data_IF_871801015441
#
_entry.id   IF_871801015441
#
_cell.length_a   1.000
_cell.length_b   1.000
_cell.length_c   1.000
_cell.angle_alpha   90.00
_cell.angle_beta   90.00
_cell.angle_gamma   90.00
#
_symmetry.space_group_name_H-M   'P 1'
#
loop_
_entity.id
_entity.type
_entity.pdbx_description
1 polymer ?
#
# COMPACT_ATOMS: atom_id res chain seq x y z
N UNK A 1 3.69 -29.84 89.41
CA UNK A 1 3.63 -28.50 89.14
C UNK A 1 5.00 -28.66 87.93
N UNK A 2 4.70 -28.35 86.56
CA UNK A 2 5.78 -28.73 85.44
C UNK A 2 6.93 -28.12 85.69
N UNK A 3 8.20 -28.33 85.78
CA UNK A 3 9.33 -28.48 85.77
C UNK A 3 9.94 -26.92 84.26
N UNK A 4 10.54 -26.19 84.25
CA UNK A 4 10.58 -25.12 83.20
C UNK A 4 11.20 -25.93 82.05
N UNK A 5 10.69 -25.43 81.09
CA UNK A 5 11.53 -26.37 79.81
C UNK A 5 12.74 -25.16 79.70
N UNK A 6 13.43 -24.97 80.41
CA UNK A 6 15.03 -24.31 80.29
C UNK A 6 15.89 -25.28 80.97
N UNK A 7 16.74 -26.69 80.48
CA UNK A 7 17.81 -26.69 80.77
C UNK A 7 18.82 -26.39 80.34
N UNK A 8 19.42 -26.18 81.28
CA UNK A 8 20.39 -25.02 80.98
C UNK A 8 21.95 -26.09 79.79
N UNK A 9 22.07 -25.97 78.48
CA UNK A 9 22.52 -26.63 77.20
C UNK A 9 23.70 -27.89 78.23
N UNK A 10 23.40 -28.79 77.69
CA UNK A 10 23.86 -30.28 77.48
C UNK A 10 25.29 -29.81 76.52
N UNK A 11 26.35 -29.78 77.05
CA UNK A 11 28.03 -29.55 76.01
C UNK A 11 28.14 -30.79 75.05
N UNK A 12 27.61 -30.27 73.80
CA UNK A 12 27.29 -31.54 72.78
C UNK A 12 26.20 -31.62 72.05
N UNK A 13 25.23 -30.89 72.23
CA UNK A 13 24.22 -30.24 71.13
C UNK A 13 24.06 -29.62 69.83
N UNK A 14 24.41 -30.11 68.43
CA UNK A 14 24.20 -29.15 67.46
C UNK A 14 23.53 -27.43 67.65
N UNK A 15 24.90 -26.82 67.93
CA UNK A 15 24.11 -25.57 67.71
C UNK A 15 23.94 -24.86 66.15
N UNK A 16 23.77 -23.46 66.17
CA UNK A 16 23.00 -23.34 65.10
C UNK A 16 24.05 -23.23 63.98
N UNK A 17 24.66 -24.32 63.26
CA UNK A 17 25.80 -23.49 62.28
C UNK A 17 25.42 -23.03 61.16
N UNK A 18 26.45 -22.41 60.77
CA UNK A 18 25.93 -21.89 59.57
C UNK A 18 25.64 -23.02 58.36
N UNK A 19 25.47 -24.03 58.62
CA UNK A 19 25.53 -25.32 57.65
C UNK A 19 23.78 -25.75 58.03
N UNK A 20 23.55 -25.44 59.04
CA UNK A 20 22.19 -25.68 59.29
C UNK A 20 21.34 -24.46 59.11
N UNK A 21 21.74 -23.51 58.81
CA UNK A 21 20.76 -21.74 58.01
C UNK A 21 20.59 -22.14 57.00
N UNK A 22 20.87 -23.34 55.54
CA UNK A 22 20.62 -23.50 54.34
C UNK A 22 21.69 -22.50 53.43
N UNK A 23 21.56 -22.37 52.36
CA UNK A 23 21.92 -21.42 51.53
C UNK A 23 21.97 -20.06 52.62
N UNK A 24 23.06 -18.97 52.49
CA UNK A 24 22.74 -17.37 52.96
C UNK A 24 21.90 -17.11 52.06
N UNK A 25 21.37 -16.05 52.41
CA UNK A 25 20.52 -15.59 52.29
C UNK A 25 20.72 -14.73 51.01
N UNK A 26 21.96 -14.41 50.43
CA UNK A 26 22.59 -13.75 49.51
C UNK A 26 22.50 -14.59 47.85
N UNK A 27 22.14 -15.35 47.99
CA UNK A 27 21.70 -17.18 47.10
C UNK A 27 20.75 -16.76 46.86
N UNK A 28 19.61 -16.45 47.72
CA UNK A 28 17.83 -16.34 47.73
C UNK A 28 17.80 -14.93 47.27
N UNK A 29 18.51 -14.27 47.61
CA UNK A 29 18.27 -13.01 47.29
C UNK A 29 18.95 -12.18 45.54
N UNK A 30 19.77 -13.01 44.81
CA UNK A 30 19.88 -13.23 43.61
C UNK A 30 18.43 -14.36 42.94
N UNK A 31 17.90 -14.86 43.62
CA UNK A 31 16.90 -15.88 43.18
C UNK A 31 15.46 -14.20 42.90
N UNK A 32 16.07 -13.37 43.11
CA UNK A 32 14.82 -11.70 42.74
C UNK A 32 15.17 -11.39 41.59
N UNK A 33 14.50 -12.24 40.72
CA UNK A 33 14.71 -12.39 38.95
C UNK A 33 14.94 -10.34 38.99
N UNK A 34 15.50 -10.52 37.70
CA UNK A 34 15.85 -8.80 37.27
C UNK A 34 14.52 -8.21 36.48
N UNK A 35 13.45 -8.98 37.13
CA UNK A 35 11.87 -8.69 36.19
C UNK A 35 11.40 -7.63 36.15
N UNK A 36 12.28 -6.27 36.99
CA UNK A 36 11.39 -4.71 37.00
C UNK A 36 12.79 -3.48 36.53
N UNK A 37 13.89 -4.08 36.29
CA UNK A 37 15.07 -3.46 35.58
C UNK A 37 15.33 -3.57 34.25
N UNK A 38 14.95 -4.15 33.70
CA UNK A 38 15.49 -4.57 32.10
C UNK A 38 14.95 -3.39 31.14
N UNK A 39 15.62 -2.93 30.19
CA UNK A 39 15.11 -2.50 29.14
C UNK A 39 15.60 -3.71 27.74
N UNK A 40 14.29 -3.93 27.07
CA UNK A 40 14.54 -4.18 25.77
C UNK A 40 14.22 -3.31 24.47
N UNK A 41 15.03 -3.22 23.84
CA UNK A 41 14.92 -2.49 22.53
C UNK A 41 15.35 -3.52 20.85
N UNK A 42 14.61 -2.89 20.11
CA UNK A 42 15.11 -3.78 18.82
C UNK A 42 15.57 -2.87 17.42
N UNK A 43 16.50 -3.02 16.86
CA UNK A 43 16.92 -1.90 15.67
C UNK A 43 16.07 -2.26 14.71
N UNK A 44 15.52 -3.64 14.15
CA UNK A 44 14.66 -3.89 13.91
C UNK A 44 12.99 -3.90 14.17
N UNK A 45 12.32 -4.66 12.98
CA UNK A 45 10.59 -5.43 13.60
C UNK A 45 10.84 -6.50 14.29
N UNK A 46 10.40 -6.38 15.45
CA UNK A 46 9.34 -7.37 16.04
C UNK A 46 7.81 -7.74 15.74
N UNK A 47 7.58 -9.20 14.95
CA UNK A 47 6.76 -9.29 14.40
C UNK A 47 5.75 -10.47 14.57
N UNK A 48 4.81 -11.02 14.76
CA UNK A 48 4.59 -12.20 15.16
C UNK A 48 3.14 -12.73 14.26
N UNK A 49 3.30 -13.95 13.75
CA UNK A 49 2.16 -14.83 12.85
C UNK A 49 1.61 -15.38 13.80
N UNK A 50 -0.03 -15.16 14.02
CA UNK A 50 -0.80 -15.79 14.64
C UNK A 50 -1.31 -17.27 14.06
N UNK A 51 -0.58 -17.10 12.36
CA UNK A 51 -0.96 -18.73 12.15
C UNK A 51 -0.35 -19.57 12.16
N UNK A 52 0.93 -18.97 12.37
CA UNK A 52 2.22 -20.16 12.15
C UNK A 52 2.63 -20.08 13.54
N UNK A 53 2.69 -19.40 14.26
CA UNK A 53 3.21 -19.07 15.88
C UNK A 53 5.00 -17.80 16.06
N UNK A 54 4.73 -17.69 14.41
CA UNK A 54 6.60 -17.38 14.04
C UNK A 54 6.72 -16.00 14.94
N UNK A 55 7.42 -15.83 16.07
CA UNK A 55 7.74 -14.29 16.27
C UNK A 55 9.34 -14.14 15.59
N UNK A 56 9.51 -13.45 15.20
CA UNK A 56 10.57 -13.09 14.45
C UNK A 56 11.15 -11.52 14.49
N UNK A 57 12.52 -11.32 14.61
CA UNK A 57 12.82 -9.69 14.71
C UNK A 57 13.85 -9.59 13.35
N UNK A 58 13.72 -9.00 12.91
CA UNK A 58 14.39 -8.51 11.65
C UNK A 58 16.14 -7.85 12.21
N UNK A 59 15.91 -7.09 13.42
CA UNK A 59 17.17 -6.37 13.57
C UNK A 59 17.91 -6.97 15.09
N UNK A 60 18.93 -6.31 15.42
CA UNK A 60 19.39 -6.98 16.92
C UNK A 60 18.21 -6.49 18.10
N UNK A 61 18.07 -7.58 18.98
CA UNK A 61 17.33 -7.27 20.08
C UNK A 61 18.53 -7.01 21.34
N UNK A 62 18.31 -5.30 21.72
CA UNK A 62 19.00 -4.66 22.82
C UNK A 62 18.50 -5.57 23.99
N UNK A 63 18.99 -6.19 24.96
CA UNK A 63 18.64 -5.66 26.31
C UNK A 63 19.56 -5.12 27.22
N UNK A 64 19.47 -3.89 28.03
CA UNK A 64 19.91 -3.67 29.50
C UNK A 64 19.53 -3.85 30.78
N UNK A 65 20.60 -4.44 31.29
CA UNK A 65 19.68 -4.69 32.90
C UNK A 65 21.19 -4.58 33.70
N UNK A 66 21.08 -4.08 34.77
CA UNK A 66 22.10 -4.00 36.59
C UNK A 66 21.96 -5.15 36.74
N UNK A 67 23.36 -4.88 36.47
CA UNK A 67 23.87 -6.65 37.82
C UNK A 67 23.69 -6.29 39.21
N UNK A 68 24.25 -8.19 39.96
CA UNK A 68 24.35 -8.02 41.35
C UNK A 68 24.99 -6.63 42.07
N UNK A 69 26.26 -6.20 41.27
CA UNK A 69 27.09 -4.62 41.69
C UNK A 69 26.20 -3.61 41.41
N UNK A 70 25.35 -3.38 40.54
CA UNK A 70 24.73 -2.16 40.34
C UNK A 70 25.13 -1.64 39.42
N UNK A 71 26.21 -2.05 38.49
CA UNK A 71 25.91 -1.46 37.03
C UNK A 71 25.16 -2.00 35.99
N UNK A 72 24.99 -0.61 35.44
CA UNK A 72 24.36 -1.05 34.03
C UNK A 72 25.34 -1.76 32.98
N UNK A 73 24.54 -3.13 32.46
CA UNK A 73 24.98 -3.74 31.23
C UNK A 73 24.50 -4.22 30.30
N UNK A 74 24.87 -4.23 28.99
CA UNK A 74 24.03 -4.94 27.96
C UNK A 74 24.03 -6.16 27.30
N UNK A 75 22.85 -6.88 26.93
CA UNK A 75 23.09 -8.64 25.92
C UNK A 75 22.43 -8.10 24.97
N UNK A 76 22.85 -8.91 23.73
CA UNK A 76 22.31 -9.04 22.59
C UNK A 76 21.58 -9.85 21.85
N UNK A 77 20.91 -10.17 20.95
CA UNK A 77 20.11 -11.04 20.16
C UNK A 77 20.36 -10.58 18.90
N UNK A 78 20.90 -11.57 18.23
CA UNK A 78 21.18 -11.38 16.62
C UNK A 78 19.80 -11.57 15.82
N UNK A 79 19.42 -10.23 14.93
CA UNK A 79 18.06 -11.40 14.03
C UNK A 79 17.73 -12.22 14.16
N UNK A 80 16.66 -13.03 14.52
CA UNK A 80 16.11 -14.51 13.92
C UNK A 80 14.82 -14.26 14.43
N UNK A 81 14.16 -15.57 14.30
CA UNK A 81 13.20 -16.47 14.41
C UNK A 81 12.84 -17.31 15.64
N UNK A 82 11.94 -17.12 16.42
CA UNK A 82 11.32 -18.63 17.32
C UNK A 82 9.77 -18.59 16.79
N UNK A 83 9.73 -20.14 16.91
CA UNK A 83 7.96 -21.00 16.72
C UNK A 83 7.46 -21.21 17.68
N UNK A 84 6.62 -20.48 18.23
CA UNK A 84 5.59 -20.90 19.57
C UNK A 84 4.62 -21.75 19.10
N UNK A 85 4.32 -22.89 19.99
CA UNK A 85 3.30 -23.59 19.84
C UNK A 85 2.05 -23.20 20.76
N UNK A 86 0.86 -23.57 21.26
CA UNK A 86 -0.28 -23.08 22.38
C UNK A 86 0.66 -23.03 23.24
N UNK A 87 0.30 -22.37 24.53
CA UNK A 87 0.91 -22.39 25.19
C UNK A 87 2.31 -22.36 25.85
N UNK A 88 3.11 -21.64 24.76
CA UNK A 88 4.44 -21.53 25.01
C UNK A 88 4.41 -20.07 25.19
N UNK A 89 5.90 -20.30 25.96
CA UNK A 89 6.60 -18.49 25.85
C UNK A 89 7.80 -18.81 25.43
N UNK A 90 8.61 -17.39 25.09
CA UNK A 90 9.57 -17.09 24.66
C UNK A 90 10.28 -16.24 26.23
N UNK A 91 11.92 -16.93 26.17
CA UNK A 91 12.65 -16.14 27.39
C UNK A 91 13.84 -16.31 27.14
N UNK A 92 15.06 -15.08 27.68
CA UNK A 92 16.58 -15.17 27.33
C UNK A 92 16.90 -15.42 29.03
N UNK A 93 18.07 -16.76 28.91
CA UNK A 93 18.95 -16.22 30.08
C UNK A 93 19.85 -15.57 29.74
N UNK A 94 19.50 -14.74 30.76
CA UNK A 94 20.69 -13.08 30.73
C UNK A 94 21.96 -13.62 31.42
N UNK A 95 22.87 -13.36 30.92
CA UNK A 95 24.24 -13.11 31.71
C UNK A 95 25.00 -12.22 32.18
N UNK A 96 25.48 -11.93 32.97
CA UNK A 96 26.75 -11.23 33.73
C UNK A 96 27.47 -10.45 33.01
N UNK A 97 27.56 -11.37 31.84
CA UNK A 97 28.90 -10.96 30.81
C UNK A 97 28.61 -9.56 30.06
N UNK A 98 29.21 -8.07 30.45
CA UNK A 98 28.99 -7.25 28.86
C UNK A 98 29.33 -7.96 27.91
N UNK A 99 28.05 -7.22 26.99
CA UNK A 99 27.92 -7.13 25.19
C UNK A 99 28.05 -8.89 25.12
N UNK A 100 27.59 -9.87 25.99
CA UNK A 100 27.07 -11.00 26.03
C UNK A 100 25.57 -11.19 24.86
N UNK A 101 26.04 -12.26 23.46
CA UNK A 101 25.51 -12.43 22.95
C UNK A 101 24.63 -13.61 22.99
N UNK A 102 23.49 -13.60 23.56
CA UNK A 102 22.71 -14.49 23.92
C UNK A 102 21.62 -15.35 22.70
N UNK A 103 20.66 -16.48 22.87
CA UNK A 103 19.95 -17.26 22.24
C UNK A 103 18.20 -16.91 22.58
N UNK A 104 17.64 -16.38 21.95
CA UNK A 104 15.96 -16.57 22.33
C UNK A 104 15.66 -18.03 22.47
N UNK A 105 15.15 -18.65 23.74
CA UNK A 105 14.81 -19.60 24.00
C UNK A 105 12.91 -19.76 24.42
N UNK A 106 12.66 -21.04 24.63
CA UNK A 106 11.08 -21.01 24.73
C UNK A 106 10.83 -22.48 25.60
N UNK A 107 9.69 -22.21 26.51
CA UNK A 107 9.47 -23.26 27.41
C UNK A 107 7.71 -23.52 27.28
N UNK A 108 7.52 -24.23 27.80
CA UNK A 108 5.74 -24.67 28.21
C UNK A 108 5.44 -23.74 29.29
N UNK A 109 3.88 -23.15 28.96
CA UNK A 109 3.44 -22.37 30.09
C UNK A 109 2.17 -23.14 30.41
N UNK A 110 1.73 -23.85 30.84
CA UNK A 110 0.40 -24.90 30.75
C UNK A 110 0.60 -25.10 32.32
N UNK A 111 -0.40 -25.99 32.85
CA UNK A 111 -0.87 -26.30 34.39
C UNK A 111 -0.07 -27.59 34.31
N UNK A 112 0.71 -27.57 35.97
CA UNK A 112 1.76 -28.85 35.87
C UNK A 112 3.11 -28.72 35.02
N UNK A 113 3.45 -27.77 33.95
CA UNK A 113 4.83 -28.11 33.56
C UNK A 113 5.66 -27.58 34.19
N UNK A 114 6.58 -28.12 34.11
CA UNK A 114 8.22 -28.13 34.59
C UNK A 114 8.40 -25.94 34.43
N UNK A 115 8.26 -25.22 35.32
CA UNK A 115 8.13 -23.74 34.53
C UNK A 115 9.53 -23.52 35.20
N UNK A 116 10.75 -23.36 34.21
CA UNK A 116 11.97 -21.91 34.36
C UNK A 116 11.76 -20.65 35.18
N UNK A 117 10.30 -20.29 35.68
CA UNK A 117 10.17 -19.22 36.08
C UNK A 117 11.35 -19.55 37.33
N UNK A 118 11.50 -20.33 38.12
CA UNK A 118 12.20 -20.32 39.21
C UNK A 118 13.82 -20.27 38.86
N UNK A 119 14.51 -20.36 37.79
CA UNK A 119 15.30 -20.67 36.94
C UNK A 119 16.06 -18.95 37.78
N UNK A 120 17.77 -19.00 38.08
CA UNK A 120 18.15 -17.74 37.75
C UNK A 120 18.19 -16.63 36.59
N UNK A 121 18.31 -15.57 36.25
CA UNK A 121 18.43 -15.21 35.43
C UNK A 121 17.76 -15.05 34.15
N UNK A 122 16.48 -15.82 34.40
CA UNK A 122 15.31 -16.00 33.22
C UNK A 122 14.74 -14.58 33.21
N UNK A 123 14.54 -13.73 31.84
CA UNK A 123 13.65 -12.93 31.05
C UNK A 123 12.86 -13.32 29.98
N UNK A 124 11.65 -13.24 30.88
CA UNK A 124 10.34 -13.64 29.78
C UNK A 124 10.21 -12.30 28.97
N UNK A 125 9.63 -12.93 27.61
CA UNK A 125 9.88 -11.86 26.63
C UNK A 125 8.36 -11.73 25.77
N UNK A 126 7.51 -12.63 25.91
CA UNK A 126 6.18 -12.68 25.57
C UNK A 126 5.57 -14.54 25.61
N UNK A 127 4.46 -14.54 25.29
CA UNK A 127 3.71 -15.87 25.62
C UNK A 127 3.10 -16.07 24.26
N UNK A 128 2.67 -16.91 23.92
CA UNK A 128 1.50 -17.71 22.82
C UNK A 128 0.35 -17.91 23.90
N UNK A 129 -0.83 -17.18 23.51
CA UNK A 129 -2.07 -17.36 24.38
C UNK A 129 -2.70 -18.83 23.69
N UNK A 130 -3.26 -19.81 24.30
CA UNK A 130 -3.31 -21.32 23.34
C UNK A 130 -4.72 -20.82 23.07
N UNK A 131 -5.57 -20.07 23.55
CA UNK A 131 -7.08 -19.83 23.67
C UNK A 131 -7.93 -19.09 22.13
N UNK A 132 -6.94 -18.41 21.74
CA UNK A 132 -6.64 -17.04 20.68
C UNK A 132 -5.83 -16.99 19.58
N UNK A 133 -4.27 -17.69 19.61
CA UNK A 133 -3.36 -17.65 18.93
C UNK A 133 -2.72 -16.53 18.99
N UNK A 134 -3.18 -15.27 19.63
CA UNK A 134 -2.42 -13.99 19.76
C UNK A 134 -0.71 -14.15 20.81
N UNK A 135 -0.23 -13.20 20.35
CA UNK A 135 0.83 -13.15 21.07
C UNK A 135 0.91 -12.05 22.90
N UNK A 136 1.16 -12.42 23.49
CA UNK A 136 1.05 -11.71 24.47
C UNK A 136 2.34 -11.35 25.29
N UNK A 137 2.68 -9.42 24.36
CA UNK A 137 4.22 -9.79 24.97
C UNK A 137 4.01 -9.05 26.51
N UNK A 138 5.32 -9.31 27.18
CA UNK A 138 5.96 -9.00 28.02
C UNK A 138 6.78 -7.83 28.26
N UNK A 139 8.35 -8.10 27.80
CA UNK A 139 9.57 -7.60 28.08
C UNK A 139 9.13 -6.68 26.55
N UNK A 140 8.18 -7.39 25.21
CA UNK A 140 8.63 -6.92 24.22
C UNK A 140 7.40 -5.95 24.14
N UNK A 141 6.38 -5.77 24.82
CA UNK A 141 5.31 -4.64 25.22
C UNK A 141 5.36 -3.22 24.61
N UNK A 142 6.84 -3.07 24.41
CA UNK A 142 7.05 -1.29 24.18
C UNK A 142 7.53 -1.65 22.68
N UNK A 143 8.56 -2.64 22.15
CA UNK A 143 8.63 -3.17 21.09
C UNK A 143 7.12 -3.07 20.10
N UNK A 144 6.47 -4.09 20.39
CA UNK A 144 5.01 -4.38 19.69
C UNK A 144 4.06 -2.81 19.83
N UNK A 145 3.83 -2.28 20.43
CA UNK A 145 3.16 -0.86 20.30
C UNK A 145 3.61 -0.21 19.11
N UNK A 146 5.08 -0.04 19.38
CA UNK A 146 5.38 0.75 17.88
C UNK A 146 5.02 -0.07 16.49
N UNK A 147 4.68 -1.20 16.53
CA UNK A 147 4.46 -1.90 15.49
C UNK A 147 3.12 -1.96 14.88
N UNK A 148 2.30 -1.73 15.90
CA UNK A 148 0.63 -2.24 15.49
C UNK A 148 0.34 -0.89 14.22
N UNK A 149 0.82 0.14 14.58
CA UNK A 149 0.74 1.45 13.64
C UNK A 149 0.83 1.34 12.22
N UNK A 150 1.65 0.10 11.87
CA UNK A 150 2.39 -0.42 10.20
C UNK A 150 1.09 -0.76 9.22
N UNK A 151 -0.30 -0.55 9.94
CA UNK A 151 -1.23 -0.89 9.19
C UNK A 151 -2.04 0.68 8.84
N UNK A 152 -1.60 1.72 9.64
CA UNK A 152 -2.02 2.65 10.02
C UNK A 152 -1.75 4.04 9.25
N UNK A 153 -0.32 3.84 8.83
CA UNK A 153 0.35 4.61 8.00
C UNK A 153 0.84 4.50 6.46
N UNK A 154 1.43 5.70 5.93
CA UNK A 154 1.99 5.08 4.99
C UNK A 154 3.14 5.35 5.00
N UNK A 155 3.92 4.65 4.21
CA UNK A 155 5.58 4.74 4.55
C UNK A 155 5.90 5.91 4.08
N UNK A 156 7.19 6.45 5.08
CA UNK A 156 7.56 8.04 4.55
C UNK A 156 8.45 7.41 3.34
N UNK A 157 8.97 5.86 3.31
CA UNK A 157 10.14 5.72 1.84
C UNK A 157 8.86 5.67 0.42
N UNK A 158 7.30 5.59 0.46
CA UNK A 158 6.63 5.78 -0.19
C UNK A 158 6.02 7.21 -0.17
N UNK A 159 6.58 8.19 0.13
CA UNK A 159 6.22 9.78 -0.21
C UNK A 159 7.33 10.20 -0.86
N UNK A 160 7.64 9.86 -1.91
CA UNK A 160 8.55 10.88 -2.82
C UNK A 160 8.09 12.28 -3.52
N UNK A 161 8.83 12.79 -3.94
CA UNK A 161 8.89 14.03 -4.94
C UNK A 161 7.82 13.98 -5.31
N UNK A 162 6.67 15.14 -5.51
CA UNK A 162 5.54 15.32 -6.01
C UNK A 162 4.27 14.34 -5.76
N UNK A 163 4.42 13.80 -4.59
CA UNK A 163 3.64 12.68 -3.71
C UNK A 163 1.95 13.18 -3.11
N UNK A 164 1.73 13.02 -3.25
CA UNK A 164 0.09 13.04 -2.67
C UNK A 164 -0.58 11.89 -1.71
N UNK A 165 -0.90 12.10 -0.49
CA UNK A 165 -2.33 10.93 0.11
C UNK A 165 -3.61 10.87 -0.59
N UNK A 166 -3.80 9.49 -1.04
CA UNK A 166 -5.44 9.42 -1.29
C UNK A 166 -5.76 8.57 -0.65
N UNK A 167 -7.14 8.30 -0.68
CA UNK A 167 -7.72 7.62 -0.20
C UNK A 167 -8.83 6.75 -1.13
N UNK A 168 -8.98 5.42 -1.80
CA UNK A 168 -9.47 4.82 -3.10
C UNK A 168 -11.46 4.13 -2.07
N UNK A 169 -10.58 3.24 -1.24
CA UNK A 169 -11.38 3.25 0.05
C UNK A 169 -11.48 3.61 0.94
N UNK A 170 -12.35 3.67 2.08
CA UNK A 170 -12.68 4.37 3.02
C UNK A 170 -11.40 3.28 4.26
N UNK A 171 -10.49 4.69 4.65
CA UNK A 171 -9.57 4.43 5.90
C UNK A 171 -8.46 3.71 5.54
N UNK A 172 -8.09 3.69 4.37
CA UNK A 172 -6.75 3.01 3.34
C UNK A 172 -6.06 4.20 2.50
N UNK A 173 -5.40 5.04 3.41
CA UNK A 173 -4.76 5.98 2.79
C UNK A 173 -3.31 5.65 1.94
N UNK A 174 -3.26 5.51 1.01
CA UNK A 174 -2.25 5.30 -0.19
C UNK A 174 -1.51 6.45 -1.05
N UNK A 175 -0.52 6.56 -0.91
CA UNK A 175 0.33 7.52 -1.80
C UNK A 175 -0.24 7.74 -3.29
N UNK A 176 0.01 8.63 -3.64
CA UNK A 176 -0.31 8.79 -5.63
C UNK A 176 0.72 9.69 -5.87
N UNK A 177 1.50 9.62 -6.96
CA UNK A 177 2.64 10.22 -7.57
C UNK A 177 2.09 11.21 -8.48
N UNK A 178 1.88 12.51 -8.62
CA UNK A 178 1.71 13.38 -9.42
C UNK A 178 2.60 14.29 -10.40
N UNK A 179 2.58 12.49 -11.55
CA UNK A 179 3.82 13.35 -12.66
C UNK A 179 3.57 14.84 -12.82
N UNK A 180 4.70 14.99 -13.82
CA UNK A 180 4.38 16.34 -14.81
C UNK A 180 3.24 16.74 -15.49
N UNK A 181 2.48 17.89 -15.56
CA UNK A 181 1.40 18.22 -16.78
C UNK A 181 0.56 16.83 -16.04
N UNK A 182 0.07 16.67 -15.08
CA UNK A 182 -1.07 15.75 -14.33
C UNK A 182 -2.17 16.84 -13.95
N UNK A 183 -3.10 16.54 -13.40
CA UNK A 183 -4.19 17.17 -11.92
C UNK A 183 -5.10 16.06 -11.55
N UNK A 184 -4.86 16.14 -10.21
CA UNK A 184 -5.84 14.93 -9.10
C UNK A 184 -6.57 15.12 -9.79
N UNK A 185 -7.93 14.13 -10.15
CA UNK A 185 -8.63 14.00 -10.26
C UNK A 185 -9.67 12.63 -9.98
N UNK A 186 -11.04 12.75 -10.62
CA UNK A 186 -11.74 11.17 -10.61
C UNK A 186 -12.60 11.72 -11.90
N UNK A 187 -12.33 10.41 -13.07
CA UNK A 187 -13.21 10.28 -13.84
C UNK A 187 -14.72 9.51 -13.31
N UNK A 188 -15.55 9.36 -13.86
CA UNK A 188 -16.44 8.52 -13.65
C UNK A 188 -16.46 7.31 -13.88
N UNK A 189 -16.82 6.68 -12.79
CA UNK A 189 -16.20 5.17 -12.28
C UNK A 189 -14.95 4.65 -11.86
N UNK A 190 -13.95 5.53 -11.73
CA UNK A 190 -12.79 5.48 -11.60
C UNK A 190 -12.37 5.97 -9.93
N UNK A 191 -10.88 5.55 -9.53
CA UNK A 191 -10.91 5.96 -8.68
C UNK A 191 -10.16 7.63 -8.43
N UNK A 192 -9.55 8.19 -7.50
CA UNK A 192 -8.49 9.14 -7.38
C UNK A 192 -7.11 9.16 -8.27
N UNK A 193 -7.50 9.67 -9.15
CA UNK A 193 -5.82 9.39 -9.73
C UNK A 193 -5.45 10.86 -10.51
N UNK A 194 -4.05 10.67 -10.86
CA UNK A 194 -3.53 12.15 -11.22
C UNK A 194 -3.38 11.67 -12.64
N UNK A 195 -5.35 12.43 -13.59
CA UNK A 195 -5.15 12.33 -14.60
C UNK A 195 -4.44 13.08 -15.99
N UNK A 196 -4.29 12.58 -16.84
CA UNK A 196 -3.86 13.46 -17.82
C UNK A 196 -4.76 14.49 -18.55
N UNK A 197 -4.40 15.63 -19.27
CA UNK A 197 -5.25 16.67 -20.04
C UNK A 197 -6.02 16.26 -20.38
N UNK A 198 -6.06 15.19 -21.12
CA UNK A 198 -7.07 14.54 -22.15
C UNK A 198 -8.30 14.37 -21.14
N UNK A 199 -7.58 12.91 -20.32
CA UNK A 199 -9.13 12.96 -18.99
C UNK A 199 -9.74 13.65 -18.54
N UNK A 200 -9.20 14.86 -18.03
CA UNK A 200 -9.52 15.88 -17.32
C UNK A 200 -10.50 16.90 -18.54
N UNK A 201 -10.33 16.77 -19.46
CA UNK A 201 -11.20 17.30 -20.72
C UNK A 201 -12.15 16.48 -20.65
N UNK A 202 -12.01 15.27 -20.34
CA UNK A 202 -13.78 14.17 -20.46
C UNK A 202 -14.83 14.69 -19.73
N UNK A 203 -13.92 14.86 -18.30
CA UNK A 203 -14.99 15.33 -17.15
C UNK A 203 -15.42 16.77 -17.23
N UNK A 204 -14.82 17.64 -18.31
CA UNK A 204 -15.39 19.15 -18.28
C UNK A 204 -16.24 19.00 -19.81
N UNK A 205 -16.44 18.27 -19.86
CA UNK A 205 -17.53 18.38 -21.56
C UNK A 205 -16.68 18.80 -22.62
N UNK A 206 -15.20 19.09 -22.40
CA UNK A 206 -14.98 19.90 -23.54
C UNK A 206 -14.78 19.21 -24.58
N UNK A 207 -14.97 20.00 -25.94
CA UNK A 207 -15.00 19.33 -27.05
C UNK A 207 -12.95 19.09 -27.01
N UNK A 208 -12.43 17.80 -27.02
CA UNK A 208 -11.42 17.86 -27.97
C UNK A 208 -11.07 18.35 -29.09
N UNK A 209 -10.24 19.91 -29.27
CA UNK A 209 -10.16 20.55 -29.88
C UNK A 209 -8.60 20.06 -30.96
N UNK A 210 -8.94 18.65 -31.51
CA UNK A 210 -7.83 17.59 -31.64
C UNK A 210 -8.38 17.26 -33.46
N UNK A 211 -7.19 17.11 -33.73
CA UNK A 211 -7.23 16.46 -35.20
C UNK A 211 -7.37 14.85 -35.08
N UNK A 212 -8.38 14.12 -35.91
CA UNK A 212 -8.85 13.28 -36.58
C UNK A 212 -8.25 12.65 -37.81
N UNK A 213 -7.54 11.85 -37.68
CA UNK A 213 -7.15 10.85 -39.20
C UNK A 213 -8.16 9.77 -39.80
N UNK A 214 -8.84 9.85 -40.61
CA UNK A 214 -9.60 9.11 -41.18
C UNK A 214 -8.88 8.45 -41.99
N UNK A 215 -9.08 6.66 -42.10
CA UNK A 215 -8.96 5.93 -43.28
C UNK A 215 -9.68 5.34 -44.08
N UNK A 216 -9.46 5.57 -45.42
CA UNK A 216 -10.89 5.56 -46.29
C UNK A 216 -11.51 4.32 -46.22
N UNK A 217 -12.25 4.32 -46.60
CA UNK A 217 -13.23 2.72 -46.79
C UNK A 217 -14.59 2.74 -47.22
N UNK A 218 -15.29 2.00 -47.47
CA UNK A 218 -16.65 1.97 -48.52
C UNK A 218 -17.71 2.64 -47.25
N UNK A 219 -17.25 2.20 -46.35
CA UNK A 219 -18.17 2.93 -45.02
C UNK A 219 -17.72 3.40 -44.04
N UNK A 220 -17.11 4.33 -44.22
CA UNK A 220 -16.37 5.82 -42.77
C UNK A 220 -17.52 6.10 -41.81
N UNK A 221 -16.98 5.95 -40.51
CA UNK A 221 -17.58 6.05 -39.19
C UNK A 221 -16.74 7.26 -38.74
N UNK A 222 -17.38 8.72 -38.93
CA UNK A 222 -16.58 10.00 -37.92
C UNK A 222 -17.29 9.67 -36.55
N UNK A 223 -16.58 9.60 -35.61
CA UNK A 223 -16.53 9.59 -34.33
C UNK A 223 -16.18 11.01 -33.47
N UNK A 224 -17.24 11.94 -33.50
CA UNK A 224 -16.94 13.47 -33.29
C UNK A 224 -16.48 13.25 -31.71
N UNK A 225 -16.47 12.54 -31.08
CA UNK A 225 -15.58 12.93 -29.77
C UNK A 225 -14.04 12.56 -29.63
N UNK A 226 -14.01 12.06 -30.76
CA UNK A 226 -12.58 11.69 -30.93
C UNK A 226 -12.02 13.24 -31.31
N UNK A 227 -12.64 14.45 -32.01
CA UNK A 227 -11.74 15.47 -32.22
C UNK A 227 -12.62 15.97 -33.30
N UNK A 228 -12.89 17.34 -33.35
CA UNK A 228 -13.76 18.35 -34.08
C UNK A 228 -13.58 18.46 -35.47
N UNK A 229 -12.04 18.33 -35.62
CA UNK A 229 -11.65 18.05 -37.66
C UNK A 229 -11.23 16.77 -38.15
N UNK A 230 -11.61 15.96 -38.40
CA UNK A 230 -11.62 15.01 -39.63
C UNK A 230 -10.71 15.35 -40.50
N UNK A 231 -9.56 14.44 -41.21
CA UNK A 231 -9.39 14.34 -42.41
C UNK A 231 -9.42 13.23 -43.09
N UNK A 232 -9.47 13.29 -44.32
CA UNK A 232 -9.77 11.79 -45.30
C UNK A 232 -9.17 12.15 -46.74
N UNK A 233 -8.24 11.26 -47.28
CA UNK A 233 -7.77 10.63 -48.65
C UNK A 233 -8.38 9.98 -49.09
N UNK A 234 -9.20 10.50 -50.43
CA UNK A 234 -10.21 8.86 -50.87
C UNK A 234 -8.92 8.29 -51.72
N UNK A 235 -8.97 6.79 -51.67
CA UNK A 235 -8.46 5.52 -51.99
C UNK A 235 -9.88 5.19 -52.80
N UNK A 236 -10.50 5.03 -53.19
CA UNK A 236 -11.74 4.31 -54.04
C UNK A 236 -12.69 5.33 -54.31
N UNK A 237 -13.52 4.54 -55.44
CA UNK A 237 -14.54 5.81 -56.36
C UNK A 237 -15.65 6.61 -55.73
N UNK A 238 -16.47 5.40 -54.26
CA UNK A 238 -17.21 5.58 -53.53
C UNK A 238 -17.33 5.91 -51.88
N UNK A 239 -17.43 6.78 -51.59
CA UNK A 239 -17.59 6.02 -49.87
C UNK A 239 -18.57 6.87 -49.07
N UNK A 240 -19.12 5.76 -48.42
CA UNK A 240 -20.49 6.43 -47.38
C UNK A 240 -20.22 6.69 -45.99
N UNK A 241 -20.74 8.27 -45.72
CA UNK A 241 -20.22 8.67 -44.23
C UNK A 241 -21.21 8.74 -43.77
N UNK A 242 -21.07 7.90 -42.46
CA UNK A 242 -21.70 7.81 -40.88
C UNK A 242 -21.55 8.68 -39.83
N UNK A 243 -22.08 10.15 -39.41
CA UNK A 243 -21.93 10.75 -38.45
C UNK A 243 -22.14 10.51 -36.61
N UNK A 244 -21.16 10.01 -36.09
CA UNK A 244 -21.15 9.71 -34.75
C UNK A 244 -21.05 10.72 -33.38
N UNK A 245 -21.85 10.37 -32.39
CA UNK A 245 -21.33 10.69 -31.21
C UNK A 245 -21.35 12.74 -30.81
N UNK A 246 -22.28 13.25 -32.09
CA UNK A 246 -22.17 14.55 -31.76
C UNK A 246 -22.82 15.20 -30.51
N UNK A 247 -22.20 16.50 -30.19
CA UNK A 247 -22.83 17.39 -29.53
C UNK A 247 -23.59 18.74 -29.59
N UNK A 248 -24.47 18.47 -29.29
CA UNK A 248 -25.34 19.64 -29.51
C UNK A 248 -24.55 20.95 -29.31
N UNK A 249 -25.00 22.00 -30.27
CA UNK A 249 -24.16 23.38 -30.25
C UNK A 249 -22.66 23.53 -30.91
N UNK A 250 -21.87 22.13 -31.63
CA UNK A 250 -20.55 22.32 -32.01
C UNK A 250 -20.71 22.37 -33.71
N UNK A 251 -19.73 22.71 -33.59
CA UNK A 251 -19.11 22.84 -35.01
C UNK A 251 -17.62 22.12 -35.39
N UNK A 252 -18.22 21.42 -36.50
CA UNK A 252 -17.52 20.18 -36.88
C UNK A 252 -17.00 20.20 -37.98
N UNK A 253 -15.89 19.75 -38.70
CA UNK A 253 -14.66 20.11 -39.92
C UNK A 253 -14.71 19.11 -40.40
N UNK A 254 -15.22 18.41 -41.58
CA UNK A 254 -14.31 17.44 -42.44
C UNK A 254 -13.56 17.62 -43.42
N UNK A 255 -12.33 17.55 -43.59
CA UNK A 255 -11.63 17.89 -44.98
C UNK A 255 -11.47 16.89 -45.76
N UNK A 256 -11.92 16.78 -46.87
CA UNK A 256 -11.51 15.65 -47.51
C UNK A 256 -10.52 16.24 -49.03
N UNK A 257 -9.75 15.07 -49.54
CA UNK A 257 -8.90 15.29 -50.56
C UNK A 257 -9.55 14.29 -51.71
N UNK A 258 -9.24 14.63 -52.97
CA UNK A 258 -8.91 13.49 -53.98
C UNK A 258 -7.71 12.82 -54.24
N UNK A 259 -7.93 11.99 -54.49
CA UNK A 259 -6.37 11.46 -55.02
C UNK A 259 -6.14 11.46 -56.21
N UNK A 260 -4.60 10.96 -56.30
CA UNK A 260 -4.24 11.15 -58.29
C UNK A 260 -4.88 11.33 -59.37
N UNK A 261 -6.10 10.76 -59.19
CA UNK A 261 -7.13 10.36 -60.21
C UNK A 261 -8.22 12.04 -60.49
N UNK A 262 -8.68 11.67 -59.25
CA UNK A 262 -10.03 12.67 -59.14
C UNK A 262 -11.42 12.25 -59.46
N UNK A 263 -12.36 12.76 -59.01
CA UNK A 263 -13.77 12.12 -59.38
C UNK A 263 -14.35 11.15 -58.69
N UNK A 264 -13.68 11.56 -57.18
CA UNK A 264 -14.10 10.33 -56.34
C UNK A 264 -15.22 10.86 -55.38
N UNK A 265 -16.20 10.32 -54.78
CA UNK A 265 -17.51 10.82 -54.22
C UNK A 265 -18.05 10.50 -53.00
N UNK A 266 -18.90 11.25 -52.31
CA UNK A 266 -19.18 10.99 -51.08
C UNK A 266 -20.54 10.97 -50.91
N UNK A 267 -21.21 9.96 -50.08
CA UNK A 267 -22.15 9.21 -49.82
C UNK A 267 -22.77 9.66 -48.58
N UNK A 268 -23.90 10.30 -47.74
CA UNK A 268 -24.50 10.45 -46.22
C UNK A 268 -25.19 9.44 -46.03
N UNK A 269 -24.86 8.34 -45.00
CA UNK A 269 -25.84 7.55 -44.29
C UNK A 269 -26.44 8.48 -43.21
N UNK A 270 -25.87 9.52 -42.65
CA UNK A 270 -26.44 10.34 -41.47
C UNK A 270 -27.53 11.18 -42.17
N UNK A 271 -28.46 11.59 -41.88
CA UNK A 271 -28.99 12.82 -42.44
C UNK A 271 -28.64 14.27 -42.12
N UNK A 272 -28.59 14.70 -43.36
CA UNK A 272 -27.75 16.40 -43.20
C UNK A 272 -28.68 17.43 -43.91
N UNK A 273 -28.92 18.34 -42.88
CA UNK A 273 -29.64 19.75 -43.66
C UNK A 273 -28.60 20.77 -44.33
N UNK A 274 -28.51 20.34 -45.60
CA UNK A 274 -27.62 21.01 -46.54
C UNK A 274 -28.24 22.59 -46.97
N UNK A 275 -27.12 23.07 -46.29
CA UNK A 275 -27.58 24.33 -47.50
C UNK A 275 -27.92 24.56 -49.08
N UNK A 276 -28.48 25.16 -49.52
CA UNK A 276 -29.51 24.45 -51.05
C UNK A 276 -30.15 23.25 -50.87
N UNK A 277 -30.71 23.10 -50.20
CA UNK A 277 -31.26 21.86 -49.47
C UNK A 277 -31.34 20.57 -50.70
N UNK A 278 -29.69 20.28 -51.17
CA UNK A 278 -28.88 19.10 -51.64
C UNK A 278 -27.41 18.81 -51.00
N UNK A 279 -26.97 17.28 -50.88
CA UNK A 279 -25.94 17.79 -50.60
C UNK A 279 -24.76 18.30 -51.54
N UNK A 280 -23.33 18.98 -50.98
CA UNK A 280 -22.57 19.80 -51.87
C UNK A 280 -21.83 18.29 -52.87
N UNK A 281 -21.76 19.04 -54.46
CA UNK A 281 -20.56 18.06 -55.40
C UNK A 281 -19.54 18.58 -54.93
N UNK A 282 -18.56 17.73 -54.65
CA UNK A 282 -17.36 17.46 -54.46
C UNK A 282 -16.26 18.13 -55.49
N UNK A 283 -15.26 19.09 -55.63
CA UNK A 283 -14.34 19.34 -56.37
C UNK A 283 -13.58 17.78 -57.15
N UNK A 284 -13.22 17.80 -58.19
CA UNK A 284 -13.45 16.63 -58.96
C UNK A 284 -12.38 16.24 -59.40
N UNK A 285 -11.13 17.56 -59.12
CA UNK A 285 -9.78 16.99 -59.70
C UNK A 285 -8.94 16.80 -59.51
N UNK A 286 -7.58 16.32 -59.71
CA UNK A 286 -6.83 15.23 -59.15
C UNK A 286 -6.10 16.23 -57.74
N UNK A 287 -6.15 15.31 -56.51
CA UNK A 287 -5.89 16.36 -54.77
C UNK A 287 -6.34 17.12 -54.78
N UNK A 288 -7.73 17.67 -55.20
CA UNK A 288 -8.46 18.94 -55.27
C UNK A 288 -8.95 18.57 -53.50
N UNK A 289 -9.13 19.48 -52.56
CA UNK A 289 -8.99 19.85 -50.76
C UNK A 289 -10.55 20.52 -51.44
N UNK A 290 -11.71 19.97 -50.63
CA UNK A 290 -13.02 20.35 -49.85
C UNK A 290 -13.11 20.12 -48.31
N UNK A 291 -13.95 21.41 -47.58
CA UNK A 291 -13.90 21.47 -46.45
C UNK A 291 -15.34 21.38 -45.95
N UNK A 292 -15.86 20.55 -45.62
CA UNK A 292 -17.24 20.29 -45.44
C UNK A 292 -17.45 20.75 -43.73
N UNK A 293 -17.90 21.98 -43.86
CA UNK A 293 -18.69 22.26 -42.31
C UNK A 293 -20.02 21.94 -41.70
N UNK A 294 -19.88 20.80 -40.27
CA UNK A 294 -21.42 20.88 -40.06
C UNK A 294 -21.88 21.26 -39.05
N UNK A 295 -22.50 21.58 -38.42
CA UNK A 295 -22.88 22.36 -36.95
C UNK A 295 -24.57 20.93 -36.48
N UNK A 296 -24.03 20.90 -35.62
CA UNK A 296 -25.08 20.20 -34.76
C UNK A 296 -25.99 20.54 -33.68
N UNK A 297 -26.93 20.89 -33.66
CA UNK A 297 -27.78 22.06 -32.69
C UNK A 297 -29.34 21.20 -32.58
N UNK A 298 -29.97 21.57 -31.56
CA UNK A 298 -31.24 20.78 -31.35
C UNK A 298 -31.39 19.41 -32.06
N UNK A 299 -30.51 18.61 -31.78
CA UNK A 299 -30.96 16.79 -32.50
C UNK A 299 -30.74 16.95 -34.08
N UNK A 300 -30.13 18.06 -34.42
CA UNK A 300 -30.45 18.16 -36.17
C UNK A 300 -28.84 18.42 -37.08
N UNK A 301 -28.32 18.07 -37.49
CA UNK A 301 -27.19 18.14 -38.77
C UNK A 301 -27.48 19.14 -39.37
N UNK A 302 -26.85 20.37 -39.68
CA UNK A 302 -26.85 21.48 -40.42
C UNK A 302 -25.57 21.13 -41.24
N UNK A 303 -25.20 21.58 -42.45
CA UNK A 303 -23.90 21.60 -43.71
C UNK A 303 -24.75 22.50 -44.15
N UNK A 304 -22.41 22.86 -44.23
CA UNK A 304 -22.34 23.65 -45.74
C UNK A 304 -20.76 23.58 -46.11
N UNK A 305 -20.02 23.31 -47.44
CA UNK A 305 -19.25 23.60 -48.25
C UNK A 305 -18.45 24.77 -48.48
N UNK A 306 -16.88 24.62 -48.16
CA UNK A 306 -16.48 25.27 -48.87
C UNK A 306 -15.35 24.40 -50.29
N UNK A 307 -15.54 24.70 -51.26
CA UNK A 307 -14.78 24.08 -52.11
C UNK A 307 -13.38 24.19 -53.15
N UNK A 308 -12.93 23.80 -53.18
CA UNK A 308 -11.71 23.59 -54.48
C UNK A 308 -10.43 24.42 -53.63
N UNK A 309 -9.72 23.81 -52.50
CA UNK A 309 -8.61 24.65 -52.31
C UNK A 309 -7.66 23.94 -53.09
N UNK A 310 -6.81 24.39 -53.99
CA UNK A 310 -5.54 24.11 -54.61
C UNK A 310 -4.66 24.35 -53.92
#
# INVERSE_FOLDING_TARGET
>A
MGTNYHTAYAAGVTGFTAALMGAPLSELDRAVTYHKTAFVGCDGTVSYDNTTGVLTWSGTLHIYFTRADGTAIHNSIASGNITLADGEYCYVTLSETNDAVLTMAKASLGAGSTSTFKAYNILPMGYRNASDNNFYPEELAGVFAMMLAGSAYVEKATFDANTILKADTDNTPAALTVAEQRIVGRKTGGNIDALTGAEALTILNGMQAGQQSITCSDNVTIDWSAGSTAYMTFDRASVAVTLNNPVNGQVYRFLVAQDGTGGRVLSWSTTVKWRGGSPPTLSAAANAIDILTLVYINGTWYGDAALNFA
#
